data_IF_069295733493
#
_entry.id   IF_069295733493
#
_cell.length_a   1.000
_cell.length_b   1.000
_cell.length_c   1.000
_cell.angle_alpha   90.00
_cell.angle_beta   90.00
_cell.angle_gamma   90.00
#
_symmetry.space_group_name_H-M   'P 1'
#
loop_
_entity.id
_entity.type
_entity.pdbx_description
1 polymer ?
#
# COMPACT_ATOMS: atom_id res chain seq x y z
N UNK A 1 -0.02 24.28 -37.51
CA UNK A 1 -1.15 23.59 -36.78
C UNK A 1 -0.97 23.95 -35.34
N UNK A 2 -2.00 24.77 -34.75
CA UNK A 2 -2.21 25.44 -33.20
C UNK A 2 -2.39 24.18 -32.57
N UNK A 3 -2.18 23.77 -31.27
CA UNK A 3 -2.24 22.62 -30.73
C UNK A 3 -3.19 23.44 -29.31
N UNK A 4 -3.00 24.24 -29.31
CA UNK A 4 -3.37 25.31 -27.87
C UNK A 4 -4.65 25.87 -28.56
N UNK A 5 -5.71 25.70 -27.76
CA UNK A 5 -7.18 26.20 -28.14
C UNK A 5 -8.03 24.92 -28.58
N UNK A 6 -7.15 23.87 -29.22
CA UNK A 6 -8.40 22.85 -29.85
C UNK A 6 -8.43 21.75 -28.41
N UNK A 7 -10.08 21.17 -28.89
CA UNK A 7 -10.36 20.30 -28.08
C UNK A 7 -9.82 18.48 -29.10
N UNK A 8 -8.73 18.30 -28.20
CA UNK A 8 -8.09 16.95 -28.80
C UNK A 8 -8.95 15.83 -27.67
N UNK A 9 -8.63 14.85 -28.11
CA UNK A 9 -8.60 13.52 -27.37
C UNK A 9 -7.33 13.10 -26.57
N UNK A 10 -7.67 12.74 -25.25
CA UNK A 10 -7.11 12.34 -24.62
C UNK A 10 -5.80 11.43 -25.35
N UNK A 11 -4.72 10.95 -25.09
CA UNK A 11 -3.48 9.89 -25.12
C UNK A 11 -3.53 8.70 -24.33
N UNK A 12 -4.06 8.96 -23.22
CA UNK A 12 -4.16 7.75 -22.34
C UNK A 12 -5.30 7.26 -22.60
N UNK A 13 -6.40 7.26 -22.71
CA UNK A 13 -8.22 7.04 -22.81
C UNK A 13 -8.39 5.42 -23.62
N UNK A 14 -7.20 5.09 -24.60
CA UNK A 14 -7.14 3.70 -25.42
C UNK A 14 -6.96 2.78 -24.55
N UNK A 15 -5.63 2.79 -23.76
CA UNK A 15 -5.02 2.26 -22.86
C UNK A 15 -6.09 1.79 -21.17
N UNK A 16 -6.61 3.03 -20.80
CA UNK A 16 -7.53 2.92 -19.85
C UNK A 16 -8.64 2.14 -19.89
N UNK A 17 -9.27 2.84 -20.79
CA UNK A 17 -11.22 1.87 -21.44
C UNK A 17 -10.47 0.88 -21.72
N UNK A 18 -9.62 0.44 -21.73
CA UNK A 18 -8.89 -1.52 -22.24
C UNK A 18 -8.89 -2.20 -21.13
N UNK A 19 -8.77 -0.96 -20.23
CA UNK A 19 -8.35 -2.35 -18.60
C UNK A 19 -6.40 -2.67 -18.81
N UNK A 20 -5.86 -1.80 -19.63
CA UNK A 20 -4.50 -2.00 -20.54
C UNK A 20 -3.66 -0.95 -19.51
N UNK A 21 -3.92 -0.06 -18.71
CA UNK A 21 -3.55 0.65 -17.72
C UNK A 21 -2.74 0.09 -16.63
N UNK A 22 -1.15 0.12 -16.20
CA UNK A 22 -0.83 -0.95 -15.25
C UNK A 22 -0.45 0.31 -14.10
N UNK A 23 -1.08 0.20 -12.86
CA UNK A 23 -1.59 0.72 -11.86
C UNK A 23 -0.04 -0.34 -10.69
N UNK A 24 0.15 0.23 -9.49
CA UNK A 24 0.70 -0.40 -8.25
C UNK A 24 0.11 -1.97 -7.91
N UNK A 25 -1.08 -2.38 -8.06
CA UNK A 25 -1.66 -3.40 -7.72
C UNK A 25 -1.84 -4.42 -9.26
N UNK A 26 -1.78 -4.20 -10.09
CA UNK A 26 -1.42 -4.72 -11.00
C UNK A 26 -0.11 -5.37 -11.35
N UNK A 27 1.00 -5.11 -10.27
CA UNK A 27 2.21 -5.52 -10.60
C UNK A 27 2.57 -6.61 -10.02
N UNK A 28 2.90 -8.09 -10.86
CA UNK A 28 2.99 -9.73 -10.04
C UNK A 28 4.54 -9.78 -9.86
N UNK A 29 5.50 -9.13 -9.17
CA UNK A 29 6.56 -9.96 -9.06
C UNK A 29 6.75 -11.42 -8.50
N UNK A 30 7.88 -12.52 -8.93
CA UNK A 30 7.71 -14.00 -7.90
C UNK A 30 8.23 -13.65 -6.42
N UNK A 31 7.39 -14.20 -6.03
CA UNK A 31 7.58 -13.84 -4.28
C UNK A 31 7.10 -12.47 -3.64
N UNK A 32 6.22 -11.90 -4.34
CA UNK A 32 5.99 -10.73 -3.92
C UNK A 32 4.70 -10.81 -2.48
N UNK A 33 4.84 -10.80 -1.49
CA UNK A 33 3.89 -10.92 -0.55
C UNK A 33 2.94 -9.70 -0.60
N UNK A 34 2.07 -10.09 0.51
CA UNK A 34 0.80 -8.64 0.73
C UNK A 34 1.25 -8.74 2.17
N UNK A 35 0.58 -7.27 2.79
CA UNK A 35 0.57 -6.24 3.66
C UNK A 35 -0.37 -5.75 4.17
N UNK A 36 -1.22 -6.20 5.61
CA UNK A 36 -2.17 -5.82 6.27
C UNK A 36 -1.53 -4.63 7.20
N UNK A 37 -2.28 -3.77 7.20
CA UNK A 37 -1.70 -2.65 8.66
C UNK A 37 -3.00 -3.19 10.09
N UNK A 38 -2.79 -3.30 10.79
CA UNK A 38 -3.36 -3.45 12.50
C UNK A 38 -3.66 -1.85 12.99
N UNK A 39 -4.71 -1.10 12.79
CA UNK A 39 -4.80 -0.05 12.94
C UNK A 39 -5.26 0.54 14.34
N UNK A 40 -5.76 1.51 14.94
CA UNK A 40 -5.80 1.80 16.52
C UNK A 40 -7.51 1.44 16.54
N UNK A 41 -8.32 1.22 16.78
CA UNK A 41 -9.52 1.33 17.34
C UNK A 41 -9.71 2.46 17.89
N UNK A 42 -9.18 3.20 18.27
CA UNK A 42 -9.78 4.52 19.58
C UNK A 42 -8.41 5.49 18.59
N UNK A 43 -8.94 7.26 18.81
CA UNK A 43 -8.21 7.99 18.61
C UNK A 43 -7.31 8.73 19.20
N UNK A 44 -7.00 8.00 20.64
CA UNK A 44 -5.57 8.39 21.43
C UNK A 44 -6.24 7.46 22.59
N UNK A 45 -4.77 6.71 22.74
CA UNK A 45 -4.21 5.58 23.98
C UNK A 45 -2.58 5.07 23.70
N UNK A 46 -2.37 4.71 25.23
CA UNK A 46 -1.03 4.19 25.32
C UNK A 46 -1.41 2.76 24.94
N UNK A 47 -0.35 1.97 23.97
CA UNK A 47 -0.15 0.75 23.62
C UNK A 47 0.77 -0.07 24.95
N UNK A 48 -0.48 -0.72 25.91
CA UNK A 48 0.38 -1.16 26.71
C UNK A 48 1.31 -2.40 26.44
N UNK A 49 0.87 -3.65 25.71
CA UNK A 49 0.96 -4.44 24.65
C UNK A 49 0.76 -5.01 23.51
N UNK A 50 1.07 -6.32 22.61
CA UNK A 50 0.54 -6.40 21.89
C UNK A 50 0.85 -7.90 21.70
N UNK A 51 0.20 -9.00 21.52
CA UNK A 51 0.33 -10.31 21.26
C UNK A 51 0.40 -10.80 19.92
N UNK A 52 1.51 -11.22 19.51
CA UNK A 52 1.77 -11.54 18.21
C UNK A 52 1.87 -13.26 17.73
N UNK A 53 1.87 -13.80 18.81
CA UNK A 53 1.56 -15.34 18.13
C UNK A 53 1.09 -16.03 17.49
N UNK A 54 -0.40 -15.41 17.48
CA UNK A 54 -1.45 -16.16 17.19
C UNK A 54 -1.02 -15.68 15.54
N UNK A 55 -0.88 -14.72 15.50
CA UNK A 55 -0.87 -14.29 13.89
C UNK A 55 0.31 -14.95 13.30
N UNK A 56 1.30 -15.06 13.91
CA UNK A 56 2.73 -15.97 13.61
C UNK A 56 2.09 -17.44 13.15
N UNK A 57 1.55 -17.87 14.33
CA UNK A 57 1.01 -18.93 13.56
C UNK A 57 -0.01 -19.89 12.83
N UNK A 58 -0.03 -18.76 12.07
CA UNK A 58 -1.51 -18.97 10.85
C UNK A 58 -0.33 -19.20 9.37
N UNK A 59 -1.15 -20.33 8.71
CA UNK A 59 -0.43 -20.65 8.02
C UNK A 59 -0.20 -19.15 6.52
N UNK A 60 1.05 -19.05 6.12
CA UNK A 60 1.08 -18.02 4.86
C UNK A 60 1.48 -16.73 5.60
N UNK A 61 1.08 -16.67 6.70
CA UNK A 61 1.62 -15.36 8.00
C UNK A 61 3.81 -15.60 7.43
N UNK A 62 4.30 -14.43 6.93
CA UNK A 62 5.72 -14.46 6.94
C UNK A 62 6.52 -13.99 8.08
N UNK A 63 5.36 -12.89 8.23
CA UNK A 63 6.32 -12.11 9.23
C UNK A 63 5.16 -11.08 10.13
N UNK A 64 4.90 -10.75 11.49
CA UNK A 64 4.22 -9.31 12.10
C UNK A 64 5.26 -8.41 12.98
N UNK A 65 5.18 -7.28 12.57
CA UNK A 65 6.18 -6.74 12.18
C UNK A 65 5.65 -5.52 13.28
N UNK A 66 6.15 -4.48 14.59
CA UNK A 66 5.72 -3.52 15.57
C UNK A 66 6.47 -2.41 15.67
N UNK A 67 6.26 -1.24 16.40
CA UNK A 67 7.13 -0.50 16.63
C UNK A 67 8.30 -1.07 17.35
N UNK A 68 8.47 -2.14 17.86
CA UNK A 68 9.84 -2.63 18.34
C UNK A 68 11.01 -2.83 17.28
N UNK A 69 10.27 -2.99 16.26
CA UNK A 69 10.91 -3.49 14.56
C UNK A 69 11.58 -2.13 13.82
N UNK A 70 10.75 -1.47 13.90
CA UNK A 70 10.65 0.08 13.04
C UNK A 70 11.13 1.17 14.17
N UNK A 71 12.21 1.51 13.91
CA UNK A 71 12.70 2.52 15.09
C UNK A 71 12.39 3.47 14.32
N UNK A 72 11.40 4.54 14.90
CA UNK A 72 10.70 5.70 14.53
C UNK A 72 11.70 6.94 14.36
N UNK A 73 12.63 7.01 13.45
CA UNK A 73 12.86 8.58 13.25
C UNK A 73 12.43 9.26 11.74
N UNK A 74 11.25 9.59 11.94
CA UNK A 74 10.65 10.29 10.83
C UNK A 74 10.72 11.90 11.84
N UNK A 75 11.63 12.44 10.54
CA UNK A 75 11.69 13.71 10.46
C UNK A 75 10.39 14.65 10.21
N UNK A 76 9.48 14.62 10.98
CA UNK A 76 8.42 15.64 11.04
C UNK A 76 9.42 17.04 10.25
N UNK A 77 8.88 17.68 9.57
CA UNK A 77 9.54 19.13 9.15
C UNK A 77 8.40 20.13 9.69
#
# INVERSE_FOLDING_TARGET
MALIGTPLRRLEDEKLLRGQGRFLDDLAYPGTLHLALLRSPVASARILGLRRAEALALPGVVAVYTGEEVPLRVPVR
#
